data_IF_842497200879
#
_entry.id   IF_842497200879
#
_cell.length_a   1.000
_cell.length_b   1.000
_cell.length_c   1.000
_cell.angle_alpha   90.00
_cell.angle_beta   90.00
_cell.angle_gamma   90.00
#
_symmetry.space_group_name_H-M   'P 1'
#
loop_
_entity.id
_entity.type
_entity.pdbx_description
1 polymer ?
#
# COMPACT_ATOMS: atom_id res chain seq x y z
N UNK A 1 -4.01 -15.84 13.38
CA UNK A 1 -3.96 -14.15 12.81
C UNK A 1 -4.63 -12.97 14.07
N UNK A 2 -4.24 -11.60 13.79
CA UNK A 2 -4.36 -10.59 14.38
C UNK A 2 -5.35 -9.43 13.61
N UNK A 3 -5.96 -8.64 13.82
CA UNK A 3 -6.69 -8.20 13.37
C UNK A 3 -6.89 -6.79 14.22
N UNK A 4 -6.14 -5.95 13.81
CA UNK A 4 -6.26 -4.37 14.81
C UNK A 4 -7.62 -3.12 14.31
N UNK A 5 -7.56 -2.91 15.47
CA UNK A 5 -9.08 -2.28 15.67
C UNK A 5 -8.51 -0.55 15.90
N UNK A 6 -8.31 0.14 14.88
CA UNK A 6 -7.81 1.44 15.23
C UNK A 6 -8.84 2.77 15.05
N UNK A 7 -8.29 4.01 15.80
CA UNK A 7 -8.92 5.10 15.57
C UNK A 7 -8.03 6.26 14.07
N UNK A 8 -9.04 6.75 13.58
CA UNK A 8 -8.35 7.97 12.53
C UNK A 8 -8.07 8.70 13.14
N UNK A 9 -6.78 8.65 14.15
CA UNK A 9 -5.97 9.90 14.39
C UNK A 9 -4.93 8.99 13.51
N UNK A 10 -3.64 10.40 13.26
CA UNK A 10 -2.25 10.04 13.03
C UNK A 10 -1.48 9.29 13.60
N UNK A 11 -1.52 9.07 15.29
CA UNK A 11 -0.55 8.29 15.77
C UNK A 11 -0.96 6.78 15.93
N UNK A 12 -2.59 6.67 15.98
CA UNK A 12 -3.40 5.54 15.50
C UNK A 12 -3.42 4.93 14.10
N UNK A 13 -2.71 6.10 13.23
CA UNK A 13 -2.39 5.34 11.48
C UNK A 13 -1.11 4.65 11.63
N UNK A 14 0.20 5.28 12.87
CA UNK A 14 1.47 5.07 12.79
C UNK A 14 1.14 3.41 13.58
N UNK A 15 0.89 3.20 14.71
CA UNK A 15 0.56 2.35 15.27
C UNK A 15 0.14 1.08 14.52
N UNK A 16 -0.98 1.24 13.39
CA UNK A 16 -1.71 -0.01 13.60
C UNK A 16 -0.57 -0.16 11.48
N UNK A 17 0.48 0.69 10.94
CA UNK A 17 1.21 0.57 10.34
C UNK A 17 2.49 -0.84 10.96
N UNK A 18 2.68 0.14 11.96
CA UNK A 18 3.89 -0.42 12.63
C UNK A 18 3.56 -1.90 13.26
N UNK A 19 1.79 -2.35 13.80
CA UNK A 19 1.23 -3.77 14.02
C UNK A 19 1.13 -4.21 12.65
N UNK A 20 1.37 -4.35 11.53
CA UNK A 20 1.10 -4.91 10.51
C UNK A 20 2.60 -5.02 10.23
N UNK A 21 3.41 -4.73 10.29
CA UNK A 21 5.15 -4.73 10.14
C UNK A 21 5.45 -5.78 11.21
N UNK A 22 4.82 -5.63 12.57
CA UNK A 22 5.28 -6.83 13.35
C UNK A 22 4.15 -8.57 12.87
N UNK A 23 3.82 -8.15 12.33
CA UNK A 23 2.56 -9.63 11.61
C UNK A 23 1.28 -9.56 11.87
N UNK A 24 0.91 -8.33 12.55
CA UNK A 24 -0.68 -8.18 12.40
C UNK A 24 -0.58 -8.59 10.93
N UNK A 25 -2.63 -8.81 10.67
CA UNK A 25 -2.99 -10.06 9.55
C UNK A 25 -3.47 -8.77 8.98
N UNK A 26 -4.44 -8.10 9.84
CA UNK A 26 -5.07 -6.74 8.82
C UNK A 26 -5.66 -5.39 10.03
N UNK A 27 -6.04 -4.60 9.65
CA UNK A 27 -6.97 -3.24 10.39
C UNK A 27 -8.35 -2.94 9.94
N UNK A 28 -9.39 -2.45 10.83
CA UNK A 28 -10.18 -1.99 10.92
C UNK A 28 -10.48 -0.57 11.91
N UNK A 29 -10.81 0.67 11.12
CA UNK A 29 -11.15 1.96 11.41
C UNK A 29 -12.15 1.69 12.25
N UNK A 30 -12.37 2.36 13.70
CA UNK A 30 -13.23 2.70 14.48
C UNK A 30 -13.85 3.45 13.86
N UNK A 31 -15.65 2.72 14.21
CA UNK A 31 -16.65 4.12 13.30
C UNK A 31 -16.29 5.69 13.90
N UNK A 32 -17.20 6.35 13.23
CA UNK A 32 -16.91 8.24 13.74
C UNK A 32 -18.42 7.93 14.18
N UNK A 33 -19.30 7.65 13.36
CA UNK A 33 -20.89 8.22 13.77
C UNK A 33 -21.15 7.00 14.51
N UNK A 34 -22.66 6.38 15.49
CA UNK A 34 -23.15 5.87 16.20
C UNK A 34 -24.35 5.22 15.38
N UNK A 35 -24.87 6.11 14.69
CA UNK A 35 -26.06 5.13 14.09
C UNK A 35 -26.37 3.84 13.72
N UNK A 36 -27.10 3.27 13.93
CA UNK A 36 -27.54 1.85 13.37
C UNK A 36 -27.57 1.37 12.46
N UNK A 37 -27.22 1.84 11.62
CA UNK A 37 -26.82 1.68 9.78
C UNK A 37 -25.35 1.54 9.62
N UNK A 38 -24.38 2.79 10.41
CA UNK A 38 -22.94 2.61 10.19
C UNK A 38 -22.39 1.73 11.22
N UNK A 39 -23.37 1.19 12.44
CA UNK A 39 -22.95 0.26 13.15
C UNK A 39 -23.24 -1.51 12.41
N UNK A 40 -23.99 -1.41 11.81
CA UNK A 40 -24.54 -2.84 11.18
C UNK A 40 -23.30 -2.47 10.16
N UNK A 41 -22.92 -1.77 9.35
CA UNK A 41 -22.09 -1.59 8.08
C UNK A 41 -20.54 -1.96 8.63
N UNK A 42 -20.19 -1.89 10.11
CA UNK A 42 -19.04 -2.06 11.04
C UNK A 42 -18.99 -3.31 11.60
N UNK A 43 -20.22 -3.97 11.98
CA UNK A 43 -20.15 -5.15 12.27
C UNK A 43 -20.05 -6.36 11.05
N UNK A 44 -20.49 -5.65 9.77
CA UNK A 44 -20.02 -6.65 8.62
C UNK A 44 -18.44 -6.19 8.46
N UNK A 45 -17.88 -5.26 8.38
CA UNK A 45 -16.40 -5.45 7.74
C UNK A 45 -15.53 -5.95 8.78
N UNK A 46 -15.84 -6.25 10.20
CA UNK A 46 -15.48 -6.96 11.47
C UNK A 46 -15.31 -8.48 10.79
N UNK A 47 -17.07 -8.65 10.32
CA UNK A 47 -17.27 -10.22 9.94
C UNK A 47 -16.13 -10.63 8.62
N UNK A 48 -16.62 -9.94 8.19
CA UNK A 48 -15.25 -10.15 6.42
C UNK A 48 -13.57 -9.82 6.91
N UNK A 49 -13.09 -9.52 7.75
CA UNK A 49 -11.98 -9.33 8.64
C UNK A 49 -11.44 -10.51 8.92
N UNK A 50 -12.40 -10.72 10.23
CA UNK A 50 -12.53 -12.34 11.04
C UNK A 50 -12.34 -12.97 9.88
N UNK A 51 -13.18 -12.98 8.79
CA UNK A 51 -13.34 -14.43 8.18
C UNK A 51 -11.81 -14.50 7.36
N UNK A 52 -11.57 -13.49 6.46
CA UNK A 52 -10.37 -13.45 5.33
C UNK A 52 -9.17 -14.16 6.57
N UNK A 53 -9.00 -13.39 7.34
CA UNK A 53 -8.30 -13.63 8.87
C UNK A 53 -7.79 -14.89 9.17
N UNK A 54 -9.45 -15.90 9.08
CA UNK A 54 -9.66 -17.22 9.67
C UNK A 54 -8.83 -18.30 8.23
N UNK A 55 -9.18 -17.63 7.14
CA UNK A 55 -8.71 -18.15 6.02
C UNK A 55 -7.33 -18.49 5.32
N UNK A 56 -6.66 -17.28 6.45
CA UNK A 56 -5.31 -16.74 6.07
C UNK A 56 -4.37 -17.77 5.92
N UNK A 57 -3.33 -18.75 4.90
CA UNK A 57 -2.28 -19.04 5.55
C UNK A 57 -1.23 -18.47 5.98
N UNK A 58 -1.10 -18.12 7.42
CA UNK A 58 -0.27 -17.29 7.42
C UNK A 58 1.30 -18.03 7.67
N UNK A 59 1.78 -18.21 6.99
CA UNK A 59 3.16 -18.20 6.60
C UNK A 59 3.99 -18.00 8.28
N UNK A 60 4.42 -18.92 8.97
CA UNK A 60 5.05 -18.73 9.96
C UNK A 60 5.93 -17.66 9.73
N UNK A 61 5.92 -16.24 10.05
CA UNK A 61 7.11 -15.48 10.45
C UNK A 61 8.28 -16.15 10.67
N UNK A 62 8.92 -17.02 9.95
CA UNK A 62 10.76 -17.63 10.50
C UNK A 62 10.55 -15.98 11.10
N UNK A 63 11.67 -16.62 12.46
CA UNK A 63 12.48 -15.60 12.88
C UNK A 63 13.67 -14.81 12.17
N UNK A 64 14.12 -13.69 12.04
CA UNK A 64 15.37 -13.80 11.23
C UNK A 64 16.30 -14.36 11.55
N UNK A 65 16.24 -15.41 10.94
CA UNK A 65 17.74 -16.40 11.12
C UNK A 65 18.81 -15.21 10.50
N UNK A 66 19.47 -14.74 11.29
CA UNK A 66 20.78 -13.80 11.03
C UNK A 66 21.32 -13.67 9.95
N UNK A 67 20.76 -14.11 8.81
CA UNK A 67 21.26 -13.60 7.35
C UNK A 67 20.72 -12.61 7.13
N UNK A 68 21.54 -11.57 6.74
CA UNK A 68 21.69 -10.12 5.65
C UNK A 68 20.81 -10.98 4.92
N UNK A 69 20.12 -11.48 4.41
CA UNK A 69 18.91 -11.38 3.79
C UNK A 69 18.51 -9.92 2.82
N UNK A 70 19.49 -9.08 2.88
CA UNK A 70 18.84 -8.07 1.59
C UNK A 70 18.11 -8.69 0.69
N UNK A 71 17.07 -8.47 0.66
CA UNK A 71 16.56 -8.98 -0.87
C UNK A 71 17.91 -9.28 -2.03
N UNK A 72 18.03 -10.17 -2.20
CA UNK A 72 19.19 -10.20 -3.91
C UNK A 72 17.97 -9.43 -4.52
N UNK A 73 18.16 -8.07 -4.43
CA UNK A 73 17.81 -6.73 -6.14
C UNK A 73 18.71 -7.85 -6.93
N UNK A 74 17.99 -7.78 -7.86
CA UNK A 74 18.38 -8.76 -9.22
C UNK A 74 19.62 -7.48 -9.43
N UNK A 75 20.88 -7.08 -8.96
CA UNK A 75 22.02 -6.37 -8.75
C UNK A 75 22.45 -6.49 -10.16
N UNK A 76 21.44 -6.89 -11.59
CA UNK A 76 22.32 -7.14 -12.40
C UNK A 76 20.88 -6.71 -13.74
N UNK A 77 20.16 -6.44 -13.14
CA UNK A 77 18.86 -6.37 -13.99
C UNK A 77 18.38 -4.98 -14.07
N UNK A 78 19.03 -4.47 -15.16
CA UNK A 78 19.24 -3.00 -16.12
C UNK A 78 17.90 -2.75 -16.72
N UNK A 79 16.81 -2.16 -16.46
CA UNK A 79 15.81 -1.91 -16.95
C UNK A 79 15.94 -1.28 -18.38
N UNK A 80 15.60 -1.20 -19.55
CA UNK A 80 16.18 -0.63 -20.63
C UNK A 80 15.53 0.91 -20.91
N UNK A 81 15.89 1.79 -21.14
CA UNK A 81 15.48 3.03 -20.99
C UNK A 81 13.89 2.82 -21.28
N UNK A 82 14.02 2.24 -22.77
CA UNK A 82 12.74 2.11 -23.50
C UNK A 82 11.43 1.36 -22.24
N UNK A 83 11.86 0.41 -21.56
CA UNK A 83 11.16 -0.19 -21.18
C UNK A 83 10.21 1.21 -19.11
N UNK A 84 11.40 1.62 -18.73
CA UNK A 84 11.34 2.54 -18.01
C UNK A 84 10.52 3.87 -18.27
N UNK A 85 10.51 4.42 -19.51
CA UNK A 85 9.60 4.99 -20.27
C UNK A 85 7.85 5.09 -20.59
N UNK A 86 8.24 3.73 -21.44
CA UNK A 86 6.83 3.39 -22.21
C UNK A 86 6.11 2.47 -21.63
N UNK A 87 6.37 2.17 -20.32
CA UNK A 87 5.36 0.85 -19.69
C UNK A 87 5.08 1.79 -18.23
N UNK A 88 3.95 1.02 -17.52
CA UNK A 88 3.19 1.35 -16.18
C UNK A 88 3.06 0.04 -15.78
N UNK A 89 3.46 0.11 -14.29
CA UNK A 89 2.72 -0.95 -13.06
C UNK A 89 1.91 -0.30 -12.77
N UNK A 90 0.51 -1.68 -12.71
CA UNK A 90 -0.64 -1.16 -11.95
C UNK A 90 -0.88 -2.24 -10.75
N UNK A 91 -1.01 -1.92 -9.69
CA UNK A 91 -0.89 -2.41 -8.34
C UNK A 91 -2.42 -2.15 -7.63
N UNK A 92 -3.31 -3.48 -7.50
CA UNK A 92 -4.78 -3.82 -7.01
C UNK A 92 -4.16 -4.64 -5.55
N UNK A 93 -5.27 -3.75 -4.00
CA UNK A 93 -4.94 -5.16 -3.23
C UNK A 93 -5.70 -4.23 -1.99
N UNK A 94 -5.45 -5.66 -1.32
CA UNK A 94 -6.86 -4.81 0.14
C UNK A 94 -6.19 -6.00 1.64
N UNK A 95 -6.86 -7.12 1.98
CA UNK A 95 -6.37 -7.54 3.06
C UNK A 95 -4.92 -8.32 2.64
N UNK A 96 -4.15 -7.84 3.72
CA UNK A 96 -2.47 -8.51 3.29
C UNK A 96 -1.70 -7.60 2.55
N UNK A 97 -2.61 -6.45 2.04
CA UNK A 97 -1.74 -5.62 0.64
C UNK A 97 -1.13 -5.04 1.22
N UNK A 98 -0.94 -4.10 2.08
CA UNK A 98 0.37 -3.31 2.83
C UNK A 98 1.61 -4.08 2.86
N UNK A 99 1.84 -5.20 3.71
CA UNK A 99 2.82 -6.21 3.60
C UNK A 99 3.58 -6.97 2.22
N UNK A 100 2.46 -7.07 1.38
CA UNK A 100 2.49 -7.04 0.38
C UNK A 100 3.59 -6.59 -1.02
N UNK A 101 2.50 -5.25 -0.66
CA UNK A 101 2.88 -3.82 -1.38
C UNK A 101 4.50 -3.63 -0.86
N UNK A 102 4.83 -3.93 0.42
CA UNK A 102 6.16 -3.30 0.60
C UNK A 102 7.22 -4.49 0.08
N UNK A 103 6.51 -5.48 0.34
CA UNK A 103 7.48 -6.85 -0.36
C UNK A 103 8.26 -6.55 -1.72
N UNK A 104 7.03 -6.30 -2.54
CA UNK A 104 7.28 -5.94 -3.72
C UNK A 104 8.19 -4.56 -4.59
N UNK A 105 7.71 -3.28 -3.70
CA UNK A 105 8.25 -2.49 -3.97
C UNK A 105 9.86 -2.22 -2.92
N UNK A 106 10.27 -3.20 -2.24
CA UNK A 106 11.56 -2.87 -1.44
C UNK A 106 12.55 -3.85 -2.55
N UNK A 107 12.17 -4.75 -2.80
CA UNK A 107 12.70 -5.39 -4.20
C UNK A 107 13.41 -4.34 -5.62
N UNK A 108 12.90 -3.43 -5.55
CA UNK A 108 12.60 -2.99 -7.02
C UNK A 108 13.87 -1.74 -7.11
N UNK A 109 14.81 -1.73 -8.04
CA UNK A 109 15.54 -0.62 -7.80
C UNK A 109 14.88 0.90 -8.30
N UNK A 110 15.55 1.62 -7.66
CA UNK A 110 15.40 2.77 -7.79
C UNK A 110 14.96 3.59 -9.38
N UNK A 111 14.89 3.00 -10.27
CA UNK A 111 14.92 3.23 -11.82
C UNK A 111 14.00 2.59 -12.07
N UNK A 112 12.63 2.80 -11.91
CA UNK A 112 11.41 1.75 -12.27
C UNK A 112 10.89 2.89 -13.27
N UNK A 113 9.52 1.99 -14.22
CA UNK A 113 8.70 2.49 -14.90
C UNK A 113 7.31 2.64 -13.69
N UNK A 114 7.17 3.95 -13.65
CA UNK A 114 5.92 4.15 -13.11
C UNK A 114 5.15 3.02 -12.29
N UNK A 115 4.58 3.28 -11.17
CA UNK A 115 3.71 2.48 -10.64
C UNK A 115 2.51 2.88 -10.10
N UNK A 116 1.49 2.61 -10.27
CA UNK A 116 0.34 3.24 -10.01
C UNK A 116 -0.17 2.35 -8.72
N UNK A 117 -0.80 2.78 -7.17
CA UNK A 117 -1.22 1.89 -6.19
C UNK A 117 -2.56 1.87 -6.01
N UNK A 118 -3.60 1.13 -5.87
CA UNK A 118 -4.93 1.16 -5.15
C UNK A 118 -4.49 0.17 -4.20
N UNK A 119 -4.31 0.44 -2.94
CA UNK A 119 -4.98 -0.30 -1.38
C UNK A 119 -6.06 0.09 -0.88
N UNK A 120 -7.05 -0.76 -0.91
CA UNK A 120 -8.41 -0.95 -0.27
C UNK A 120 -8.23 -0.12 1.55
N UNK A 121 -8.07 1.25 1.77
CA UNK A 121 -7.45 1.98 3.07
C UNK A 121 -7.94 2.89 3.15
N UNK A 122 -8.21 3.23 4.41
CA UNK A 122 -9.03 4.41 4.33
C UNK A 122 -8.35 5.60 4.50
N UNK A 123 -8.89 7.02 4.07
CA UNK A 123 -7.89 8.31 3.64
C UNK A 123 -6.43 8.82 4.58
N UNK A 124 -7.12 8.34 6.09
CA UNK A 124 -6.15 8.61 7.60
C UNK A 124 -4.62 8.09 7.36
N UNK A 125 -4.72 6.97 6.39
CA UNK A 125 -3.93 5.75 6.72
C UNK A 125 -3.20 6.11 5.19
N UNK A 126 -3.81 6.19 4.03
CA UNK A 126 -2.84 6.07 2.64
C UNK A 126 -1.98 7.57 2.70
N UNK A 127 -1.64 8.72 3.33
CA UNK A 127 -0.83 9.68 3.76
C UNK A 127 0.87 8.82 4.19
N UNK A 128 -0.12 8.15 5.18
CA UNK A 128 1.09 7.37 6.48
C UNK A 128 1.99 6.11 5.89
N UNK A 129 1.01 5.39 5.11
CA UNK A 129 1.37 4.33 4.18
C UNK A 129 2.33 4.95 3.68
N UNK A 130 2.27 5.78 2.68
CA UNK A 130 3.33 6.32 1.58
C UNK A 130 4.15 6.65 1.97
N UNK A 131 4.55 7.57 3.15
CA UNK A 131 5.83 8.32 3.66
C UNK A 131 6.57 6.62 3.88
N UNK A 132 5.39 6.06 4.64
CA UNK A 132 6.67 5.22 5.26
C UNK A 132 7.08 3.61 4.30
N UNK A 133 6.80 3.65 2.93
CA UNK A 133 7.30 2.94 1.88
C UNK A 133 8.25 4.25 1.37
N UNK A 134 7.70 4.82 1.21
CA UNK A 134 9.20 5.83 0.58
C UNK A 134 10.05 5.59 1.71
N UNK A 135 10.63 6.09 3.02
CA UNK A 135 11.06 5.54 3.78
C UNK A 135 12.04 4.13 3.85
N UNK A 136 11.28 3.52 3.04
CA UNK A 136 12.09 1.99 2.67
C UNK A 136 12.33 1.58 1.78
N UNK A 137 12.01 2.33 0.52
CA UNK A 137 12.07 1.63 -1.27
C UNK A 137 13.38 2.86 -1.77
N UNK A 138 13.92 1.71 -2.36
CA UNK A 138 14.84 3.14 -3.29
C UNK A 138 14.22 4.07 -4.32
N UNK A 139 13.28 3.63 -4.61
CA UNK A 139 12.16 4.78 -5.04
C UNK A 139 11.54 5.20 -4.53
N UNK A 140 10.95 6.78 -5.28
CA UNK A 140 10.02 7.45 -4.56
C UNK A 140 8.59 6.84 -4.65
N UNK A 141 8.29 7.18 -3.45
CA UNK A 141 6.58 6.73 -2.47
C UNK A 141 5.96 7.46 -2.25
N UNK A 142 4.40 8.11 -2.96
CA UNK A 142 4.01 9.23 -2.46
C UNK A 142 2.74 8.95 -2.42
N UNK A 143 1.33 9.56 -1.72
CA UNK A 143 0.24 9.20 -2.52
C UNK A 143 0.11 10.61 -3.23
N UNK A 144 -0.75 10.20 -4.23
CA UNK A 144 -1.21 10.78 -5.74
C UNK A 144 -2.11 11.96 -5.75
N UNK A 145 -1.77 12.76 -6.59
CA UNK A 145 -2.58 14.25 -6.36
C UNK A 145 -2.97 14.13 -7.70
N UNK A 146 -3.94 14.92 -8.10
CA UNK A 146 -4.81 15.20 -9.01
C UNK A 146 -3.86 15.58 -9.98
N UNK A 147 -3.80 15.65 -11.10
CA UNK A 147 -3.85 16.21 -12.50
C UNK A 147 -1.96 16.21 -12.30
N UNK A 148 -1.18 15.81 -11.05
CA UNK A 148 0.42 15.43 -11.56
C UNK A 148 0.37 14.39 -12.35
N UNK A 149 1.84 14.58 -13.31
CA UNK A 149 2.56 14.28 -14.02
C UNK A 149 3.04 12.40 -13.78
N UNK A 150 2.73 11.42 -14.33
CA UNK A 150 3.13 10.38 -13.42
C UNK A 150 4.87 9.99 -14.24
N UNK A 151 5.56 9.92 -13.40
CA UNK A 151 7.03 10.05 -13.89
C UNK A 151 7.66 8.35 -13.07
N UNK A 152 8.90 7.96 -14.25
CA UNK A 152 9.82 6.72 -13.81
C UNK A 152 10.29 7.09 -12.80
N UNK A 153 10.88 5.87 -11.80
CA UNK A 153 11.37 6.20 -10.47
C UNK A 153 10.20 6.91 -9.19
N UNK A 154 8.60 7.08 -9.52
CA UNK A 154 8.13 6.79 -9.20
C UNK A 154 6.73 5.86 -8.56
N UNK A 155 6.42 5.68 -7.36
CA UNK A 155 5.48 4.97 -6.82
C UNK A 155 4.08 5.70 -6.43
N UNK A 156 2.64 5.58 -7.07
CA UNK A 156 1.95 6.26 -6.46
C UNK A 156 0.46 5.82 -6.28
N UNK A 157 0.76 6.38 -4.63
CA UNK A 157 -0.27 5.59 -3.86
C UNK A 157 -1.90 6.08 -4.12
N UNK A 158 -2.73 5.33 -4.67
CA UNK A 158 -4.66 5.89 -4.58
C UNK A 158 -5.00 6.72 -2.80
N UNK A 159 -5.22 7.94 -3.22
CA UNK A 159 -5.71 8.19 -1.51
C UNK A 159 -7.27 7.49 -1.44
N UNK A 160 -7.51 7.47 -0.13
CA UNK A 160 -8.62 6.86 0.76
C UNK A 160 -10.06 7.04 0.44
N UNK A 161 -10.14 8.48 0.02
CA UNK A 161 -11.58 9.31 -0.50
C UNK A 161 -11.62 9.28 -1.85
N UNK A 162 -10.61 8.30 -3.36
CA UNK A 162 -10.65 8.71 -4.26
C UNK A 162 -10.00 7.88 -5.18
N UNK A 163 -11.10 7.71 -6.64
CA UNK A 163 -10.28 6.63 -7.30
C UNK A 163 -9.47 7.47 -8.06
N UNK A 164 -8.20 6.02 -8.22
CA UNK A 164 -6.99 6.96 -9.05
C UNK A 164 -7.11 6.45 -10.65
N UNK A 165 -7.28 7.45 -11.00
CA UNK A 165 -6.89 7.16 -12.93
C UNK A 165 -6.09 7.28 -13.59
N UNK A 166 -5.41 6.92 -14.42
CA UNK A 166 -4.53 7.24 -15.43
C UNK A 166 -5.03 8.19 -16.76
N UNK A 167 -4.73 9.41 -16.81
CA UNK A 167 -5.18 10.40 -18.11
C UNK A 167 -4.21 10.32 -18.65
N UNK A 168 -4.52 10.50 -20.50
CA UNK A 168 -3.57 11.16 -21.26
C UNK A 168 -4.15 12.12 -21.39
N UNK A 169 -2.97 13.27 -21.32
CA UNK A 169 -3.19 14.87 -21.65
C UNK A 169 -1.91 15.46 -22.14
N UNK A 170 -2.17 16.39 -23.43
CA UNK A 170 -1.40 16.57 -23.88
C UNK A 170 0.35 15.86 -24.49
N UNK A 171 -0.09 14.40 -24.81
CA UNK A 171 0.72 13.14 -24.57
C UNK A 171 1.41 12.90 -23.68
N UNK A 172 1.09 13.02 -22.18
CA UNK A 172 2.03 12.83 -21.23
C UNK A 172 0.83 12.03 -20.14
N UNK A 173 1.35 11.67 -19.49
CA UNK A 173 0.18 10.74 -18.79
C UNK A 173 0.25 11.15 -17.27
N UNK A 174 -0.85 11.60 -16.87
CA UNK A 174 -1.57 12.00 -15.05
C UNK A 174 -2.00 11.22 -14.32
N UNK A 175 -1.59 11.72 -13.51
CA UNK A 175 -2.88 11.17 -12.16
C UNK A 175 -4.25 12.08 -12.68
N UNK A 176 -5.05 10.84 -11.70
CA UNK A 176 -6.86 11.58 -12.25
C UNK A 176 -6.99 10.93 -11.04
N UNK A 177 -8.07 11.71 -10.32
CA UNK A 177 -8.24 11.58 -8.60
C UNK A 177 -10.02 12.10 -8.42
#
# INVERSE_FOLDING_TARGET
PVVMISTLTAAGSETTLRALELGAFDFISKPVASDSQALAAYSDLICEKIRAAGKARIRKLSAPSGVSASPSVATGVRLTDRIVNEKFILIGASTGGTEAIKEVLTGLPAQCPPILMVQHMPEMFTGSFAKRLDSLCAMHVKEAEHGEPVRPGTAYLAPGHSHLLLAKRAGAFCCEL
#
